data_IF_816831350991
#
_entry.id   IF_816831350991
#
_cell.length_a   1.000
_cell.length_b   1.000
_cell.length_c   1.000
_cell.angle_alpha   90.00
_cell.angle_beta   90.00
_cell.angle_gamma   90.00
#
_symmetry.space_group_name_H-M   'P 1'
#
loop_
_entity.id
_entity.type
_entity.pdbx_description
1 polymer ?
#
# COMPACT_ATOMS: atom_id res chain seq x y z
N UNK A 1 -18.67 -12.65 -6.96
CA UNK A 1 -17.71 -11.76 -7.88
C UNK A 1 -16.11 -12.02 -7.74
N UNK A 2 -15.71 -13.03 -9.16
CA UNK A 2 -14.48 -12.97 -9.10
C UNK A 2 -13.46 -12.07 -9.04
N UNK A 3 -12.21 -11.82 -8.79
CA UNK A 3 -11.42 -11.16 -8.63
C UNK A 3 -10.95 -11.49 -10.36
N UNK A 4 -11.24 -10.78 -11.23
CA UNK A 4 -11.39 -11.15 -13.18
C UNK A 4 -9.90 -10.07 -13.46
N UNK A 5 -9.03 -10.25 -12.48
CA UNK A 5 -7.78 -9.40 -13.00
C UNK A 5 -6.29 -10.16 -12.04
N UNK A 6 -6.51 -11.44 -11.42
CA UNK A 6 -5.44 -12.36 -11.44
C UNK A 6 -5.68 -13.74 -11.29
N UNK A 7 -4.92 -14.32 -11.85
CA UNK A 7 -4.53 -15.91 -11.94
C UNK A 7 -4.37 -16.08 -10.21
N UNK A 8 -5.31 -17.30 -10.38
CA UNK A 8 -5.14 -18.86 -9.12
C UNK A 8 -3.60 -18.11 -8.00
N UNK A 9 -2.61 -18.07 -8.82
CA UNK A 9 -1.65 -17.99 -7.49
C UNK A 9 -1.05 -16.49 -7.89
N UNK A 10 -1.68 -15.55 -8.29
CA UNK A 10 -1.81 -13.79 -8.43
C UNK A 10 -1.50 -13.23 -7.24
N UNK A 11 -0.56 -12.38 -7.34
CA UNK A 11 -0.63 -11.80 -6.15
C UNK A 11 -0.46 -10.20 -6.61
N UNK A 12 -1.13 -9.06 -6.08
CA UNK A 12 -0.57 -7.80 -6.08
C UNK A 12 0.42 -7.92 -5.24
N UNK A 13 1.20 -6.42 -5.83
CA UNK A 13 2.20 -5.86 -5.06
C UNK A 13 1.84 -4.32 -4.87
N UNK A 14 1.40 -3.61 -4.43
CA UNK A 14 1.78 -2.30 -3.45
C UNK A 14 2.85 -1.81 -3.03
N UNK A 15 3.43 -0.80 -3.71
CA UNK A 15 4.64 -0.05 -3.48
C UNK A 15 4.28 1.32 -3.33
N UNK A 16 4.62 2.04 -2.08
CA UNK A 16 4.54 3.83 -2.40
C UNK A 16 4.99 4.42 -1.27
N UNK A 17 4.37 5.51 -1.23
CA UNK A 17 5.34 6.28 0.05
C UNK A 17 4.28 6.51 0.94
N UNK A 18 4.13 6.29 2.04
CA UNK A 18 3.53 6.31 3.42
C UNK A 18 4.23 7.93 4.05
N UNK A 19 3.21 8.74 4.56
CA UNK A 19 3.00 9.55 5.63
C UNK A 19 3.80 9.04 6.95
N UNK A 20 4.94 10.01 7.49
CA UNK A 20 5.18 10.11 8.51
C UNK A 20 3.77 10.66 9.79
N UNK A 21 2.90 11.26 9.37
CA UNK A 21 1.71 11.72 10.06
C UNK A 21 0.40 10.87 10.38
N UNK A 22 0.22 11.73 11.26
CA UNK A 22 -1.70 10.34 11.55
C UNK A 22 -2.23 10.47 10.21
N UNK A 23 -2.37 11.92 9.77
CA UNK A 23 -3.19 12.02 8.94
C UNK A 23 -2.63 12.32 7.25
N UNK A 24 -3.43 12.27 6.41
CA UNK A 24 -3.22 11.66 4.39
C UNK A 24 -2.46 13.61 4.55
N UNK A 25 -1.58 13.72 3.27
CA UNK A 25 -0.88 14.98 3.01
C UNK A 25 -1.25 15.23 1.91
N UNK A 26 -1.75 16.02 0.88
CA UNK A 26 -1.91 16.62 -0.19
C UNK A 26 -1.07 17.37 -0.76
N UNK A 27 -0.16 16.84 -1.69
CA UNK A 27 1.10 17.96 -2.81
C UNK A 27 -0.14 18.32 -3.91
N UNK A 28 0.00 19.40 -3.49
CA UNK A 28 -1.13 20.19 -4.51
C UNK A 28 0.32 20.70 -6.07
N UNK A 29 1.35 20.26 -6.07
CA UNK A 29 2.34 20.45 -7.14
C UNK A 29 1.86 19.45 -8.43
N UNK A 30 1.69 18.18 -7.80
CA UNK A 30 1.26 16.98 -8.81
C UNK A 30 -0.39 16.26 -8.21
N UNK A 31 -0.76 17.26 -7.47
CA UNK A 31 -2.23 16.69 -6.97
C UNK A 31 -2.53 15.25 -6.39
N UNK A 32 -1.66 15.01 -5.75
CA UNK A 32 -1.34 13.43 -4.85
C UNK A 32 -1.88 13.52 -3.48
N UNK A 33 -1.89 12.59 -3.19
CA UNK A 33 -2.08 12.12 -1.74
C UNK A 33 -1.35 10.94 -1.61
N UNK A 34 -0.44 11.93 0.18
CA UNK A 34 0.58 10.52 0.36
C UNK A 34 -0.28 10.39 1.84
N UNK A 35 -0.89 9.01 1.97
CA UNK A 35 -1.17 8.07 3.38
C UNK A 35 -0.28 7.76 3.99
N UNK A 36 -0.90 7.62 5.69
CA UNK A 36 -0.15 7.10 6.04
C UNK A 36 -0.59 5.38 6.58
N UNK A 37 0.70 4.40 6.87
CA UNK A 37 0.47 3.36 7.18
C UNK A 37 -0.73 2.83 7.52
N UNK A 38 -1.03 3.48 8.63
CA UNK A 38 -2.43 2.90 9.12
C UNK A 38 -3.79 2.96 8.05
N UNK A 39 -3.64 4.15 7.28
CA UNK A 39 -5.03 4.27 6.37
C UNK A 39 -4.67 3.26 5.22
N UNK A 40 -4.02 2.69 4.68
CA UNK A 40 -3.36 2.28 3.74
C UNK A 40 -3.63 0.69 4.09
N UNK A 41 -3.49 0.17 5.31
CA UNK A 41 -3.46 -1.17 6.08
C UNK A 41 -5.38 -1.19 5.85
N UNK A 42 -6.34 -0.27 6.23
CA UNK A 42 -7.32 0.14 5.87
C UNK A 42 -8.14 -0.19 5.16
N UNK A 43 -7.59 0.30 3.53
CA UNK A 43 -8.11 0.44 2.53
C UNK A 43 -7.72 -1.15 1.80
N UNK A 44 -6.91 -2.05 2.26
CA UNK A 44 -6.64 -3.78 2.01
C UNK A 44 -7.32 -4.15 2.55
N UNK A 45 -7.75 -3.85 3.69
CA UNK A 45 -9.13 -4.81 4.54
C UNK A 45 -10.17 -4.73 4.20
N UNK A 46 -10.85 -3.10 3.78
CA UNK A 46 -12.07 -3.23 2.95
C UNK A 46 -11.84 -3.19 1.60
N UNK A 47 -11.05 -3.42 0.90
CA UNK A 47 -10.92 -4.12 -0.67
C UNK A 47 -10.58 -5.81 -0.33
N UNK A 48 -11.42 -6.40 0.93
CA UNK A 48 -10.94 -7.95 1.12
C UNK A 48 -9.79 -8.51 0.89
N UNK A 49 -8.49 -7.41 0.88
CA UNK A 49 -7.26 -8.31 0.65
C UNK A 49 -6.57 -8.42 2.26
N UNK A 50 -5.57 -9.68 1.79
CA UNK A 50 -4.96 -9.56 3.12
C UNK A 50 -3.23 -9.79 2.35
N UNK A 51 -2.52 -9.02 3.27
CA UNK A 51 -1.23 -9.05 3.27
C UNK A 51 -0.69 -10.11 3.38
N UNK A 52 0.57 -11.00 2.69
CA UNK A 52 1.15 -12.19 2.68
C UNK A 52 2.66 -11.82 2.62
N UNK A 53 3.23 -10.75 2.28
CA UNK A 53 4.48 -10.39 2.79
C UNK A 53 4.76 -9.04 3.23
N UNK A 54 5.51 -8.34 3.47
CA UNK A 54 5.94 -6.45 3.23
C UNK A 54 7.62 -6.23 3.78
N UNK A 55 7.78 -5.01 2.96
CA UNK A 55 9.03 -4.88 3.22
C UNK A 55 9.47 -3.20 3.01
N UNK A 56 10.20 -2.81 3.68
CA UNK A 56 10.34 -1.50 3.55
C UNK A 56 11.38 -0.91 2.63
N UNK A 57 11.57 -0.49 1.67
CA UNK A 57 12.47 0.42 0.58
C UNK A 57 13.93 0.63 1.60
N UNK A 58 15.11 0.05 1.84
CA UNK A 58 16.23 0.71 2.32
C UNK A 58 17.08 0.90 1.31
N UNK A 59 18.33 2.61 1.83
CA UNK A 59 19.26 3.02 1.19
C UNK A 59 18.58 4.41 0.31
N UNK A 60 17.46 4.53 0.97
CA UNK A 60 16.97 6.07 0.48
C UNK A 60 17.57 7.05 1.38
N UNK A 61 18.05 8.56 0.25
CA UNK A 61 18.83 9.18 1.61
C UNK A 61 17.29 9.79 2.18
N UNK A 62 17.79 10.31 3.74
CA UNK A 62 17.42 11.23 5.15
C UNK A 62 16.52 12.72 4.16
N UNK A 63 15.11 12.59 4.71
CA UNK A 63 14.24 13.33 4.42
C UNK A 63 13.45 13.02 3.36
N UNK A 64 13.43 12.09 3.00
CA UNK A 64 12.43 11.52 2.25
C UNK A 64 10.75 10.56 2.62
N UNK A 65 10.21 10.48 2.16
CA UNK A 65 9.45 9.58 3.06
C UNK A 65 9.64 8.08 2.56
N UNK A 66 9.10 7.84 3.76
CA UNK A 66 9.43 5.94 4.19
C UNK A 66 8.66 5.31 2.68
N UNK A 67 9.25 4.11 2.02
CA UNK A 67 8.42 3.79 1.39
C UNK A 67 8.37 2.23 1.30
N UNK A 68 7.12 1.62 1.40
CA UNK A 68 7.32 0.40 1.70
C UNK A 68 6.20 -0.78 0.81
N UNK A 69 6.25 -1.65 0.45
CA UNK A 69 6.00 -2.96 -0.06
C UNK A 69 5.18 -3.67 0.47
N UNK A 70 3.88 -4.32 -0.20
CA UNK A 70 2.68 -5.04 0.49
C UNK A 70 2.91 -5.97 -0.41
N UNK A 71 3.14 -7.53 -0.92
CA UNK A 71 2.05 -8.35 -1.04
C UNK A 71 0.84 -8.99 -0.91
N UNK A 72 -0.13 -8.52 -1.44
CA UNK A 72 -1.62 -9.38 -1.31
C UNK A 72 -2.41 -9.86 -1.63
N UNK A 73 -3.31 -10.57 -1.23
CA UNK A 73 -3.65 -11.77 -1.63
C UNK A 73 -5.22 -11.20 -1.39
N UNK A 74 -6.32 -11.93 -2.09
CA UNK A 74 -7.79 -12.16 -1.70
C UNK A 74 -7.63 -12.66 -0.49
N UNK A 75 -8.73 -12.26 0.51
CA UNK A 75 -9.25 -13.09 1.43
C UNK A 75 -10.25 -14.00 0.86
N UNK A 76 -9.68 -14.79 0.20
CA UNK A 76 -10.98 -16.21 0.48
C UNK A 76 -11.61 -16.68 0.96
N UNK A 77 -13.12 -17.05 1.20
CA UNK A 77 -13.79 -17.56 1.95
C UNK A 77 -13.20 -19.32 1.83
#
# INVERSE_FOLDING_TARGET
MGMDGLTTEGVIVFKDNLSAQEESEFDSEDNSWTRPEKLVLEIFEEAGLRIIAENVQTGFPSGMYKVKMFALKPIRE
#
